data_IF_817930093504
#
_entry.id   IF_817930093504
#
_cell.length_a   1.000
_cell.length_b   1.000
_cell.length_c   1.000
_cell.angle_alpha   90.00
_cell.angle_beta   90.00
_cell.angle_gamma   90.00
#
_symmetry.space_group_name_H-M   'P 1'
#
loop_
_entity.id
_entity.type
_entity.pdbx_description
1 polymer ?
#
# COMPACT_ATOMS: atom_id res chain seq x y z
N UNK A 1 18.34 -35.58 -8.71
CA UNK A 1 17.75 -35.65 -7.38
C UNK A 1 18.09 -34.11 -7.02
N UNK A 2 19.07 -33.35 -7.50
CA UNK A 2 19.50 -32.25 -7.49
C UNK A 2 18.32 -31.14 -7.85
N UNK A 3 18.15 -31.25 -9.29
CA UNK A 3 16.87 -30.57 -10.10
C UNK A 3 15.70 -30.50 -9.25
N UNK A 4 15.00 -32.03 -8.50
CA UNK A 4 13.82 -31.86 -7.53
C UNK A 4 14.21 -31.36 -6.47
N UNK A 5 15.40 -31.20 -5.95
CA UNK A 5 15.16 -30.70 -4.78
C UNK A 5 15.12 -29.22 -5.25
N UNK A 6 15.59 -28.58 -5.92
CA UNK A 6 15.44 -27.09 -6.19
C UNK A 6 14.22 -26.63 -6.66
N UNK A 7 13.13 -27.55 -7.28
CA UNK A 7 11.88 -27.23 -7.60
C UNK A 7 10.99 -27.37 -6.10
N UNK A 8 11.14 -28.12 -5.12
CA UNK A 8 10.88 -28.01 -4.07
C UNK A 8 10.84 -26.92 -3.20
N UNK A 9 12.02 -26.70 -3.38
CA UNK A 9 12.23 -25.66 -2.58
C UNK A 9 11.70 -24.15 -3.24
N UNK A 10 12.04 -24.31 -4.83
CA UNK A 10 11.45 -22.99 -5.32
C UNK A 10 9.11 -22.86 -5.18
N UNK A 11 8.90 -24.29 -4.93
CA UNK A 11 7.73 -23.80 -4.64
C UNK A 11 7.52 -23.68 -3.49
N UNK A 12 7.67 -23.90 -2.32
CA UNK A 12 7.91 -23.56 -0.99
C UNK A 12 8.34 -21.93 -0.62
N UNK A 13 9.01 -21.82 -1.16
CA UNK A 13 9.50 -20.27 -1.40
C UNK A 13 8.46 -18.85 -2.29
N UNK A 14 8.23 -19.46 -3.32
CA UNK A 14 7.04 -18.36 -3.99
C UNK A 14 5.95 -18.76 -3.54
N UNK A 15 5.34 -19.95 -2.68
CA UNK A 15 4.15 -19.96 -1.56
C UNK A 15 4.67 -18.75 -0.09
N UNK A 16 5.22 -19.13 0.47
CA UNK A 16 5.38 -18.29 1.50
C UNK A 16 5.56 -16.75 0.71
N UNK A 17 5.89 -16.56 -0.02
CA UNK A 17 6.31 -15.13 -1.00
C UNK A 17 4.62 -14.74 -0.84
N UNK A 18 4.18 -15.15 -1.93
CA UNK A 18 2.47 -15.47 -1.86
C UNK A 18 1.60 -15.17 -0.51
N UNK A 19 1.81 -15.81 0.19
CA UNK A 19 0.69 -15.61 1.41
C UNK A 19 1.44 -13.95 2.62
N UNK A 20 2.65 -13.82 2.35
CA UNK A 20 3.07 -12.63 2.78
C UNK A 20 2.45 -11.69 2.09
N UNK A 21 2.79 -11.47 0.67
CA UNK A 21 2.00 -10.17 0.41
C UNK A 21 0.58 -9.96 0.49
N UNK A 22 -0.40 -11.63 0.31
CA UNK A 22 -1.74 -11.42 1.03
C UNK A 22 -1.90 -10.86 1.87
N UNK A 23 -1.25 -11.09 2.98
CA UNK A 23 -1.10 -10.36 4.61
C UNK A 23 -0.20 -9.13 4.57
N UNK A 24 0.11 -8.70 3.70
CA UNK A 24 0.49 -7.17 3.15
C UNK A 24 -0.37 -6.22 2.50
N UNK A 25 -1.66 -6.84 1.83
CA UNK A 25 -2.23 -6.19 1.00
C UNK A 25 -3.36 -6.11 2.10
N UNK A 26 -4.00 -7.19 2.50
CA UNK A 26 -4.52 -7.02 3.96
C UNK A 26 -4.58 -5.94 4.57
N UNK A 27 -3.37 -5.84 5.30
CA UNK A 27 -3.55 -4.83 6.35
C UNK A 27 -3.02 -3.18 6.15
N UNK A 28 -2.79 -3.27 4.68
CA UNK A 28 -2.58 -2.02 3.87
C UNK A 28 -4.18 -0.98 3.70
N UNK A 29 -5.18 -2.55 3.39
CA UNK A 29 -6.41 -2.15 3.15
C UNK A 29 -7.54 -1.40 4.56
N UNK A 30 -7.19 -2.60 5.51
CA UNK A 30 -7.83 -2.33 6.98
C UNK A 30 -7.36 -1.29 7.19
N UNK A 31 -6.16 -0.91 7.23
CA UNK A 31 -5.34 0.82 7.70
C UNK A 31 -6.16 1.93 6.92
N UNK A 32 -6.16 1.52 5.61
CA UNK A 32 -6.92 2.70 5.01
C UNK A 32 -8.28 2.87 5.14
N UNK A 33 -8.98 1.83 5.16
CA UNK A 33 -9.99 2.05 5.32
C UNK A 33 -10.45 2.21 7.15
N UNK A 34 -10.05 1.94 8.22
CA UNK A 34 -10.00 2.82 9.07
C UNK A 34 -9.33 4.45 9.14
N UNK A 35 -8.62 4.44 8.56
CA UNK A 35 -8.57 5.96 8.18
C UNK A 35 -9.43 6.79 7.45
N UNK A 36 -10.63 6.29 6.88
CA UNK A 36 -12.26 6.60 6.48
C UNK A 36 -11.87 6.81 5.04
N UNK A 37 -10.39 6.45 4.69
CA UNK A 37 -10.26 6.21 2.85
C UNK A 37 -11.25 5.67 2.54
N UNK A 38 -11.37 4.44 2.74
CA UNK A 38 -12.69 3.55 1.63
C UNK A 38 -13.77 3.22 2.50
N UNK A 39 -14.74 2.65 1.81
CA UNK A 39 -16.27 2.09 2.69
C UNK A 39 -16.03 1.60 3.66
N UNK A 40 -16.97 2.08 4.47
CA UNK A 40 -16.58 0.98 5.63
C UNK A 40 -17.47 0.09 6.05
N UNK A 41 -17.70 -0.70 5.12
CA UNK A 41 -17.82 -2.36 4.83
C UNK A 41 -16.49 -2.69 5.17
N UNK A 42 -15.35 -2.45 4.30
CA UNK A 42 -14.07 -3.38 4.24
C UNK A 42 -13.47 -3.43 5.79
N UNK A 43 -13.79 -2.09 6.82
CA UNK A 43 -13.61 -2.71 8.12
C UNK A 43 -14.55 -3.29 8.84
N UNK A 44 -15.29 -3.86 8.10
CA UNK A 44 -16.26 -4.96 8.90
C UNK A 44 -15.47 -6.31 9.39
N UNK A 45 -14.80 -5.70 10.63
CA UNK A 45 -14.32 -6.87 10.88
C UNK A 45 -15.12 -7.96 11.87
N UNK A 46 -14.69 -8.94 11.56
CA UNK A 46 -15.63 -10.53 12.51
C UNK A 46 -15.42 -10.36 14.04
N UNK A 47 -15.48 -11.29 14.78
CA UNK A 47 -15.90 -11.88 16.47
C UNK A 47 -13.65 -12.03 16.59
N UNK A 48 -13.10 -12.18 15.57
CA UNK A 48 -11.79 -12.36 16.15
C UNK A 48 -10.67 -11.26 15.60
N UNK A 49 -11.44 -10.22 14.90
CA UNK A 49 -10.03 -9.01 14.81
C UNK A 49 -9.61 -9.28 13.35
N UNK A 50 -9.67 -10.27 12.35
CA UNK A 50 -8.92 -10.49 11.19
C UNK A 50 -10.52 -10.31 9.98
N UNK A 51 -9.51 -9.39 8.80
CA UNK A 51 -10.11 -9.10 8.34
C UNK A 51 -10.77 -10.16 6.76
N UNK A 52 -11.63 -11.34 7.46
CA UNK A 52 -11.56 -12.24 6.29
C UNK A 52 -12.42 -12.20 4.95
N UNK A 53 -13.14 -11.09 4.95
CA UNK A 53 -13.60 -10.86 4.08
C UNK A 53 -13.06 -9.96 2.70
N UNK A 54 -11.63 -9.25 3.53
CA UNK A 54 -10.92 -8.60 2.39
C UNK A 54 -9.85 -9.55 2.20
N UNK A 55 -9.09 -10.71 2.63
CA UNK A 55 -8.05 -12.28 1.91
C UNK A 55 -9.20 -12.41 1.40
N UNK A 56 -10.36 -12.92 1.33
CA UNK A 56 -11.18 -13.83 0.09
C UNK A 56 -11.11 -12.71 -1.31
N UNK A 57 -11.78 -11.54 -0.95
CA UNK A 57 -11.79 -10.83 -2.19
C UNK A 57 -10.27 -10.48 -2.77
N UNK A 58 -9.70 -10.24 -2.36
CA UNK A 58 -8.50 -9.99 -2.59
C UNK A 58 -7.65 -10.83 -3.44
N UNK A 59 -7.73 -12.20 -2.89
CA UNK A 59 -7.45 -13.80 -2.83
C UNK A 59 -8.11 -14.15 -4.82
N UNK A 60 -9.43 -14.32 -4.69
CA UNK A 60 -10.34 -14.46 -5.50
C UNK A 60 -9.67 -13.35 -6.59
N UNK A 61 -10.04 -12.22 -6.56
CA UNK A 61 -9.45 -11.30 -7.67
C UNK A 61 -8.22 -11.79 -8.30
N UNK A 62 -7.02 -11.55 -7.34
CA UNK A 62 -5.60 -11.60 -7.61
C UNK A 62 -5.88 -13.27 -8.70
N UNK A 63 -6.69 -14.33 -7.76
CA UNK A 63 -6.79 -15.81 -8.82
C UNK A 63 -7.41 -15.41 -10.05
N UNK A 64 -8.02 -14.97 -10.42
CA UNK A 64 -8.92 -14.26 -11.45
C UNK A 64 -7.55 -13.67 -12.82
N UNK A 65 -7.67 -12.28 -12.09
CA UNK A 65 -6.24 -11.65 -12.48
C UNK A 65 -5.20 -12.31 -13.09
N UNK A 66 -4.58 -13.04 -12.17
CA UNK A 66 -3.41 -14.18 -12.66
C UNK A 66 -3.78 -15.33 -14.08
N UNK A 67 -5.06 -15.56 -14.02
CA UNK A 67 -5.62 -16.14 -15.26
C UNK A 67 -5.82 -15.71 -16.43
N UNK A 68 -6.09 -14.58 -16.34
CA UNK A 68 -6.20 -13.24 -17.84
C UNK A 68 -4.88 -12.77 -18.24
N UNK A 69 -4.40 -12.27 -17.00
CA UNK A 69 -3.35 -11.42 -17.26
C UNK A 69 -1.88 -11.88 -17.61
N UNK A 70 -1.24 -11.34 -18.54
CA UNK A 70 0.02 -11.78 -18.79
C UNK A 70 0.75 -11.54 -17.97
N UNK A 71 1.92 -12.76 -17.44
CA UNK A 71 2.83 -11.98 -16.34
C UNK A 71 3.70 -11.15 -16.69
N UNK A 72 4.16 -10.73 -17.90
CA UNK A 72 5.05 -9.89 -18.16
C UNK A 72 4.23 -8.35 -18.16
N UNK A 73 2.96 -8.40 -18.60
CA UNK A 73 2.57 -6.90 -18.59
C UNK A 73 2.44 -6.57 -16.69
N UNK A 74 1.79 -8.06 -16.02
CA UNK A 74 1.97 -7.71 -14.09
C UNK A 74 3.04 -6.88 -14.13
N UNK A 75 4.13 -8.00 -14.12
CA UNK A 75 5.53 -7.45 -13.87
C UNK A 75 5.96 -5.88 -14.07
N UNK A 76 5.74 -5.71 -15.32
CA UNK A 76 5.77 -4.06 -15.56
C UNK A 76 5.25 -3.57 -15.02
N UNK A 77 3.65 -3.29 -14.64
CA UNK A 77 3.08 -2.87 -13.86
C UNK A 77 3.18 -2.72 -12.21
N UNK A 78 3.84 -3.84 -11.63
CA UNK A 78 4.55 -3.55 -10.31
C UNK A 78 5.74 -3.10 -10.36
N UNK A 79 6.43 -3.12 -11.05
CA UNK A 79 7.60 -2.74 -11.38
C UNK A 79 7.62 -0.98 -11.12
N UNK A 80 7.38 -0.54 -12.46
CA UNK A 80 6.87 0.76 -12.20
C UNK A 80 6.06 1.46 -10.59
N UNK A 81 4.74 0.41 -9.84
CA UNK A 81 4.38 1.00 -8.90
C UNK A 81 5.44 0.89 -7.76
N UNK A 82 6.55 -0.01 -7.49
CA UNK A 82 7.20 -0.13 -6.50
C UNK A 82 8.24 1.06 -7.02
N UNK A 83 9.22 1.33 -8.08
CA UNK A 83 10.00 2.65 -8.41
C UNK A 83 9.03 3.71 -8.18
N UNK A 84 8.23 4.16 -8.45
CA UNK A 84 7.49 4.87 -7.69
C UNK A 84 6.87 5.34 -6.30
N UNK A 85 6.45 3.90 -5.84
CA UNK A 85 6.65 4.50 -4.41
C UNK A 85 8.00 4.61 -3.52
N UNK A 86 9.43 4.06 -4.15
CA UNK A 86 10.43 4.22 -3.61
C UNK A 86 10.75 5.84 -3.86
N UNK A 87 10.42 6.07 -5.13
CA UNK A 87 10.65 7.91 -5.36
C UNK A 87 9.88 8.40 -4.57
N UNK A 88 8.34 8.04 -4.48
CA UNK A 88 7.74 8.81 -3.09
C UNK A 88 8.08 8.89 -1.66
N UNK A 89 8.39 7.52 -0.70
CA UNK A 89 9.55 7.32 0.13
C UNK A 89 11.03 8.11 0.37
N UNK A 90 11.61 7.97 -0.69
CA UNK A 90 12.51 8.57 -0.83
C UNK A 90 12.59 9.90 -0.36
N UNK A 91 11.44 11.14 -2.00
CA UNK A 91 11.32 12.39 -1.11
C UNK A 91 10.32 12.85 -0.12
N UNK A 92 9.71 12.04 0.40
CA UNK A 92 9.37 11.95 1.77
C UNK A 92 10.07 11.94 3.02
N UNK A 93 10.88 11.37 2.95
CA UNK A 93 12.35 11.13 4.13
C UNK A 93 12.78 12.71 3.64
N UNK A 94 13.59 12.98 2.74
CA UNK A 94 13.68 14.86 2.43
C UNK A 94 12.95 15.42 3.07
N UNK A 95 11.55 15.67 2.92
CA UNK A 95 10.88 16.72 3.07
C UNK A 95 10.33 16.44 4.77
N UNK A 96 10.25 15.23 5.38
CA UNK A 96 9.97 15.22 6.77
C UNK A 96 11.36 15.89 7.15
N UNK A 97 12.89 15.63 7.09
CA UNK A 97 13.90 16.13 7.42
C UNK A 97 13.60 17.62 7.51
N UNK A 98 13.35 18.33 6.76
CA UNK A 98 13.06 19.75 6.08
C UNK A 98 11.75 19.78 7.03
N UNK A 99 10.91 19.52 7.13
CA UNK A 99 9.35 20.09 8.17
C UNK A 99 9.18 20.16 9.48
N UNK A 100 10.26 19.03 9.85
CA UNK A 100 9.97 18.41 11.50
C UNK A 100 11.79 17.67 12.05
N UNK A 101 12.39 19.11 11.95
CA UNK A 101 13.78 19.10 12.81
C UNK A 101 13.49 18.18 13.80
N UNK A 102 12.75 18.40 14.84
CA UNK A 102 12.75 18.15 16.47
C UNK A 102 11.85 17.33 16.81
N UNK A 103 11.54 16.05 15.64
CA UNK A 103 10.83 14.97 16.08
C UNK A 103 11.75 14.23 16.82
N UNK A 104 11.61 13.19 17.65
CA UNK A 104 12.26 12.27 18.47
C UNK A 104 12.15 11.05 17.53
N UNK A 105 14.34 10.66 16.90
CA UNK A 105 14.38 9.94 15.88
C UNK A 105 15.04 9.00 16.95
N UNK A 106 14.41 7.26 16.71
CA UNK A 106 15.14 5.91 17.22
C UNK A 106 16.41 5.56 16.81
N UNK A 107 15.93 5.82 14.83
CA UNK A 107 17.30 5.67 14.34
C UNK A 107 17.51 6.69 12.96
N UNK A 108 18.87 7.17 13.26
CA UNK A 108 19.74 8.50 11.83
C UNK A 108 20.11 7.54 10.82
N UNK A 109 19.48 7.58 9.32
CA UNK A 109 19.96 7.11 8.59
C UNK A 109 21.29 7.89 8.66
N UNK A 110 22.55 7.42 8.22
CA UNK A 110 24.02 7.71 8.20
C UNK A 110 23.52 8.28 6.76
N UNK A 111 24.62 9.34 6.65
CA UNK A 111 24.84 10.35 5.52
C UNK A 111 23.13 10.71 4.47
N UNK A 112 22.40 10.71 5.69
CA UNK A 112 21.35 11.77 4.92
C UNK A 112 21.60 13.29 4.24
N UNK A 113 21.44 13.79 3.57
CA UNK A 113 20.16 13.78 2.68
C UNK A 113 20.70 12.71 1.27
N UNK A 114 22.24 12.44 1.01
CA UNK A 114 22.67 11.84 -0.04
C UNK A 114 22.04 10.21 -0.52
N UNK A 115 22.18 9.56 0.53
CA UNK A 115 21.65 8.43 0.21
C UNK A 115 20.34 8.09 0.36
N UNK A 116 19.09 8.80 0.90
CA UNK A 116 17.72 8.95 -0.02
C UNK A 116 17.63 9.05 -1.27
N UNK A 117 18.80 10.54 -1.94
CA UNK A 117 18.81 11.55 -3.07
C UNK A 117 19.46 10.41 -3.99
N UNK A 118 20.27 9.52 -3.60
CA UNK A 118 21.03 8.90 -4.48
C UNK A 118 20.07 7.23 -5.09
N UNK A 119 18.94 6.97 -3.61
CA UNK A 119 18.15 5.83 -4.08
C UNK A 119 16.81 6.50 -4.86
N UNK A 120 16.29 7.57 -5.00
CA UNK A 120 15.72 8.47 -5.61
C UNK A 120 15.95 8.60 -7.28
N UNK A 121 17.19 9.30 -7.67
CA UNK A 121 17.79 9.23 -8.76
C UNK A 121 18.13 7.99 -9.27
N UNK A 122 18.47 6.79 -8.72
CA UNK A 122 18.78 5.37 -9.23
C UNK A 122 17.06 4.82 -9.71
N UNK A 123 16.62 5.17 -9.01
CA UNK A 123 14.90 4.55 -8.76
C UNK A 123 14.14 5.44 -10.35
N UNK A 124 14.52 6.79 -10.34
CA UNK A 124 14.34 7.51 -11.29
C UNK A 124 14.47 6.91 -12.77
N UNK A 125 16.03 6.72 -12.34
CA UNK A 125 16.69 6.17 -14.01
C UNK A 125 16.28 5.16 -14.20
N UNK A 126 15.59 3.85 -13.52
CA UNK A 126 14.84 2.69 -14.06
C UNK A 126 13.84 2.86 -14.32
N UNK A 127 12.87 4.17 -13.80
CA UNK A 127 11.89 4.54 -14.11
C UNK A 127 11.81 5.22 -15.55
N UNK A 128 12.82 5.47 -16.15
CA UNK A 128 12.87 6.05 -17.64
C UNK A 128 12.83 5.15 -18.68
N UNK A 129 13.52 3.94 -18.48
CA UNK A 129 13.93 2.90 -19.11
C UNK A 129 12.67 2.48 -19.23
N UNK A 130 11.51 2.40 -18.67
CA UNK A 130 10.26 1.57 -18.69
C UNK A 130 9.42 1.85 -19.90
N UNK A 131 8.86 1.33 -20.61
CA UNK A 131 8.01 1.11 -22.25
C UNK A 131 7.07 2.34 -21.54
N UNK A 132 6.92 3.24 -22.85
CA UNK A 132 5.52 4.38 -22.34
C UNK A 132 4.17 3.58 -22.23
N UNK A 133 4.10 2.34 -22.92
CA UNK A 133 2.65 1.69 -22.33
C UNK A 133 2.55 1.49 -20.45
N UNK A 134 3.47 1.70 -20.12
CA UNK A 134 3.91 1.05 -18.59
C UNK A 134 3.23 2.33 -17.85
N UNK A 135 3.67 3.56 -18.65
CA UNK A 135 3.52 5.06 -17.60
C UNK A 135 1.76 5.11 -18.15
N UNK A 136 1.29 4.94 -19.18
CA UNK A 136 0.15 5.25 -19.61
C UNK A 136 -1.15 4.63 -18.38
N UNK A 137 -0.85 3.11 -18.32
CA UNK A 137 -1.05 1.89 -17.41
C UNK A 137 -1.38 2.18 -16.07
N UNK A 138 -0.29 2.92 -15.59
CA UNK A 138 0.15 3.56 -14.02
C UNK A 138 -0.81 4.96 -14.18
N UNK A 139 -0.47 5.57 -14.70
CA UNK A 139 -1.53 6.91 -14.77
C UNK A 139 -3.28 6.69 -14.82
N UNK A 140 -3.46 6.41 -15.98
CA UNK A 140 -5.10 5.17 -15.82
C UNK A 140 -5.21 5.14 -14.48
N UNK A 141 -4.30 3.95 -13.60
CA UNK A 141 -4.62 3.77 -12.43
C UNK A 141 -4.54 4.90 -11.44
N UNK A 142 -3.47 6.05 -11.21
CA UNK A 142 -3.89 6.93 -10.22
C UNK A 142 -4.74 7.53 -10.73
N UNK A 143 -4.95 7.83 -11.91
CA UNK A 143 -6.45 9.04 -11.91
C UNK A 143 -7.80 7.90 -11.27
N UNK A 144 -7.95 6.67 -11.76
CA UNK A 144 -9.03 5.70 -11.08
C UNK A 144 -9.00 6.13 -9.28
N UNK A 145 -7.73 5.78 -8.53
CA UNK A 145 -7.42 6.23 -7.44
C UNK A 145 -8.28 7.57 -6.96
N UNK A 146 -7.25 8.05 -7.95
CA UNK A 146 -7.99 9.65 -7.60
C UNK A 146 -9.35 10.08 -7.70
N UNK A 147 -10.14 9.33 -8.21
CA UNK A 147 -11.57 9.68 -8.44
C UNK A 147 -12.27 9.29 -7.41
N UNK A 148 -11.60 8.25 -6.79
CA UNK A 148 -12.58 6.97 -5.76
C UNK A 148 -11.88 7.98 -4.59
N UNK A 149 -10.85 8.53 -4.41
CA UNK A 149 -10.63 9.31 -3.44
C UNK A 149 -11.40 10.75 -3.41
N UNK A 150 -11.02 11.55 -4.68
CA UNK A 150 -11.92 12.77 -4.42
C UNK A 150 -13.80 12.13 -4.28
N UNK A 151 -14.10 11.28 -4.51
CA UNK A 151 -15.47 10.89 -4.50
C UNK A 151 -15.72 10.49 -3.16
N UNK A 152 -15.56 9.81 -2.41
CA UNK A 152 -15.86 9.09 -1.58
C UNK A 152 -14.89 9.63 -0.28
N UNK A 153 -13.06 9.27 -0.35
CA UNK A 153 -12.16 10.11 0.65
C UNK A 153 -12.34 11.18 1.19
N UNK A 154 -12.88 12.03 0.19
CA UNK A 154 -12.68 13.87 0.81
C UNK A 154 -13.77 14.08 1.51
N UNK A 155 -15.15 13.27 1.57
CA UNK A 155 -16.22 13.09 2.55
C UNK A 155 -16.04 12.76 3.75
N UNK A 156 -15.54 11.60 3.93
CA UNK A 156 -15.30 10.80 5.36
C UNK A 156 -14.22 10.63 5.51
N UNK A 157 -13.04 11.20 5.23
CA UNK A 157 -11.93 10.86 5.79
C UNK A 157 -11.90 11.20 7.58
N UNK A 158 -11.23 10.73 8.58
CA UNK A 158 -11.33 11.41 9.92
C UNK A 158 -10.60 12.86 10.50
N UNK A 159 -9.54 13.04 9.15
CA UNK A 159 -8.90 14.40 9.31
C UNK A 159 -10.10 15.44 8.78
N UNK A 160 -11.30 15.57 8.66
CA UNK A 160 -11.67 16.53 8.51
C UNK A 160 -12.75 16.50 9.84
N UNK A 161 -12.18 17.84 10.46
CA UNK A 161 -13.14 18.15 11.56
C UNK A 161 -15.06 18.09 11.95
N UNK A 162 -15.51 18.23 10.66
CA UNK A 162 -16.81 17.50 10.62
C UNK A 162 -17.41 16.55 10.47
N UNK A 163 -16.48 15.23 10.31
CA UNK A 163 -16.62 14.00 9.98
C UNK A 163 -17.84 13.53 11.34
N UNK A 164 -18.94 12.86 10.66
CA UNK A 164 -19.69 12.10 11.83
C UNK A 164 -18.94 11.57 13.05
N UNK A 165 -18.34 10.87 12.58
CA UNK A 165 -17.48 9.56 13.64
C UNK A 165 -16.73 10.39 14.48
N UNK A 166 -16.01 11.78 13.97
CA UNK A 166 -14.93 12.32 14.96
C UNK A 166 -15.50 12.89 16.39
N UNK A 167 -17.08 13.73 16.17
CA UNK A 167 -17.82 13.92 17.53
C UNK A 167 -18.44 12.45 17.72
N UNK A 168 -18.38 11.32 17.20
CA UNK A 168 -18.64 10.40 18.14
C UNK A 168 -17.45 9.99 19.18
N UNK A 169 -16.13 9.81 18.66
CA UNK A 169 -15.00 9.47 19.01
C UNK A 169 -15.00 10.73 20.07
N UNK A 170 -15.56 11.76 20.47
CA UNK A 170 -15.46 13.26 21.14
C UNK A 170 -16.42 13.14 22.56
N UNK A 171 -17.38 11.67 22.11
CA UNK A 171 -18.53 12.62 23.14
C UNK A 171 -18.01 11.69 24.44
N UNK A 172 -18.11 11.98 25.53
CA UNK A 172 -17.57 12.11 26.98
C UNK A 172 -18.63 10.42 27.63
N UNK A 173 -19.61 10.05 26.68
CA UNK A 173 -20.71 8.90 27.11
C UNK A 173 -19.98 7.79 26.93
N UNK A 174 -18.96 7.60 25.86
CA UNK A 174 -18.98 6.00 25.89
C UNK A 174 -17.80 5.58 27.19
N UNK A 175 -17.23 6.22 28.01
CA UNK A 175 -16.31 6.02 29.38
C UNK A 175 -17.57 4.99 30.36
N UNK A 176 -18.84 4.90 30.35
CA UNK A 176 -19.81 4.76 31.44
C UNK A 176 -20.89 3.40 30.98
N UNK A 177 -20.19 2.99 29.71
CA UNK A 177 -20.81 1.52 29.81
C UNK A 177 -19.94 0.49 29.26
N UNK A 178 -19.07 -0.20 30.30
CA UNK A 178 -18.87 -1.40 30.46
C UNK A 178 -19.69 -1.95 29.99
#
# INVERSE_FOLDING_TARGET
>A
MIATIISVFAVLSILTVMLTFLLGVTRVWFSMSRDGLLPGWFAKTDKSGTPQRVTWIAGVASALLAGVFPIKAVADLTNIGILAAFVVVCLSVIIFRYKRPDAPRTFRLPLMPLVPAFGMLASGFLMLQLHWETWLRFGGWLVIGLIIYFTYGRRHSLMNPDSPRHLASQSPDAAKSD
#
